data_IF_432066434312
#
_entry.id   IF_432066434312
#
_cell.length_a   1.000
_cell.length_b   1.000
_cell.length_c   1.000
_cell.angle_alpha   90.00
_cell.angle_beta   90.00
_cell.angle_gamma   90.00
#
_symmetry.space_group_name_H-M   'P 1'
#
loop_
_entity.id
_entity.type
_entity.pdbx_description
1 polymer ?
#
# COMPACT_ATOMS: atom_id res chain seq x y z
N UNK A 1 -26.45 -9.78 -93.34
CA UNK A 1 -26.72 -9.59 -91.89
C UNK A 1 -25.24 -10.05 -91.50
N UNK A 2 -24.30 -9.34 -90.64
CA UNK A 2 -23.10 -9.23 -90.09
C UNK A 2 -23.45 -8.85 -88.70
N UNK A 3 -23.46 -9.63 -87.55
CA UNK A 3 -23.30 -9.44 -85.90
C UNK A 3 -22.11 -8.67 -85.60
N UNK A 4 -21.66 -7.99 -85.54
CA UNK A 4 -20.76 -7.59 -85.16
C UNK A 4 -20.42 -7.74 -83.25
N UNK A 5 -19.88 -8.65 -82.73
CA UNK A 5 -19.43 -9.01 -81.66
C UNK A 5 -18.45 -8.57 -80.94
N UNK A 6 -19.08 -7.06 -80.39
CA UNK A 6 -17.94 -6.32 -79.40
C UNK A 6 -17.49 -7.18 -78.27
N UNK A 7 -16.63 -7.87 -78.61
CA UNK A 7 -15.67 -8.48 -77.32
C UNK A 7 -15.31 -6.87 -76.39
N UNK A 8 -15.95 -7.15 -75.14
CA UNK A 8 -15.38 -6.04 -74.06
C UNK A 8 -14.34 -6.49 -73.61
N UNK A 9 -13.23 -5.35 -73.86
CA UNK A 9 -11.64 -6.24 -73.46
C UNK A 9 -12.19 -5.94 -71.66
N UNK A 10 -11.84 -6.63 -71.05
CA UNK A 10 -12.09 -6.78 -69.34
C UNK A 10 -10.70 -5.85 -69.24
N UNK A 11 -10.80 -4.37 -68.79
CA UNK A 11 -9.47 -3.44 -68.26
C UNK A 11 -8.68 -3.90 -67.44
N UNK A 12 -7.66 -4.62 -67.14
CA UNK A 12 -6.94 -5.04 -66.26
C UNK A 12 -6.35 -3.88 -65.38
N UNK A 13 -5.47 -4.11 -64.53
CA UNK A 13 -4.71 -3.26 -63.15
C UNK A 13 -3.60 -3.06 -64.32
N UNK A 14 -3.20 -1.68 -64.33
CA UNK A 14 -1.93 -1.05 -64.69
C UNK A 14 -0.84 -1.40 -63.91
N UNK A 15 0.82 -1.58 -64.20
CA UNK A 15 1.53 -1.87 -63.29
C UNK A 15 2.16 -1.01 -62.36
N UNK A 16 1.48 0.60 -62.65
CA UNK A 16 1.37 1.53 -61.65
C UNK A 16 0.52 1.38 -60.45
N UNK A 17 -0.57 0.90 -61.26
CA UNK A 17 -1.93 1.24 -60.09
C UNK A 17 -1.42 -0.31 -59.09
N UNK A 18 -1.19 -1.06 -59.29
CA UNK A 18 -0.48 -2.63 -58.68
C UNK A 18 0.43 -2.35 -57.69
N UNK A 19 0.98 -1.74 -58.71
CA UNK A 19 2.44 -0.95 -57.27
C UNK A 19 1.99 0.05 -56.38
N UNK A 20 1.13 1.28 -56.66
CA UNK A 20 0.36 1.75 -55.72
C UNK A 20 -0.30 1.35 -54.70
N UNK A 21 -1.14 0.47 -54.96
CA UNK A 21 -2.04 -0.65 -54.25
C UNK A 21 -1.37 -1.50 -53.53
N UNK A 22 -0.02 -2.28 -54.04
CA UNK A 22 0.46 -3.26 -52.83
C UNK A 22 1.24 -2.33 -51.90
N UNK A 23 1.89 -1.45 -52.03
CA UNK A 23 2.64 -0.10 -51.35
C UNK A 23 1.65 0.36 -50.14
N UNK A 24 0.49 0.67 -50.54
CA UNK A 24 -0.40 1.38 -49.48
C UNK A 24 -1.25 -0.33 -48.77
N UNK A 25 -1.28 -1.05 -48.65
CA UNK A 25 -1.81 -2.59 -48.61
C UNK A 25 -0.42 -2.43 -47.13
N UNK A 26 0.89 -2.51 -47.57
CA UNK A 26 1.58 -3.12 -47.08
C UNK A 26 2.08 -2.15 -45.62
N UNK A 27 1.89 -0.42 -45.94
CA UNK A 27 1.76 0.23 -44.71
C UNK A 27 0.11 -0.16 -44.19
N UNK A 28 -0.79 0.10 -44.67
CA UNK A 28 -1.78 -0.46 -43.81
C UNK A 28 -1.84 -1.77 -42.90
N UNK A 29 -1.47 -2.71 -43.68
CA UNK A 29 -1.17 -3.75 -42.54
C UNK A 29 -0.04 -3.78 -41.60
N UNK A 30 1.09 -2.97 -41.62
CA UNK A 30 2.15 -1.99 -40.76
C UNK A 30 1.37 -1.90 -39.65
N UNK A 31 0.73 -0.71 -40.11
CA UNK A 31 0.09 0.22 -39.28
C UNK A 31 -0.90 -0.32 -38.30
N UNK A 32 -2.20 -1.43 -38.88
CA UNK A 32 -2.30 -2.11 -38.20
C UNK A 32 -1.93 -3.06 -37.13
N UNK A 33 -0.86 -3.75 -37.50
CA UNK A 33 -0.08 -4.63 -36.43
C UNK A 33 1.13 -3.81 -35.71
N UNK A 34 0.76 -2.56 -35.63
CA UNK A 34 1.70 -1.78 -34.24
C UNK A 34 0.38 -1.35 -33.74
N UNK A 35 -0.79 -1.18 -34.04
CA UNK A 35 -2.17 -0.60 -33.30
C UNK A 35 -2.67 -2.16 -32.64
N UNK A 36 -2.43 -3.35 -32.89
CA UNK A 36 -2.86 -4.43 -31.94
C UNK A 36 -1.62 -4.73 -31.29
N UNK A 37 0.02 -4.90 -31.31
CA UNK A 37 0.46 -4.98 -30.43
C UNK A 37 0.73 -4.13 -29.60
N UNK A 38 0.33 -2.74 -29.65
CA UNK A 38 0.31 -1.81 -28.69
C UNK A 38 -0.80 -1.72 -28.02
N UNK A 39 -1.98 -2.34 -28.04
CA UNK A 39 -3.11 -2.55 -28.12
C UNK A 39 -3.01 -3.40 -27.05
N UNK A 40 -2.66 -4.99 -27.20
CA UNK A 40 -2.50 -6.14 -26.62
C UNK A 40 -1.34 -5.82 -25.59
N UNK A 41 -0.11 -5.12 -25.65
CA UNK A 41 0.64 -4.92 -25.18
C UNK A 41 0.25 -3.79 -23.54
N UNK A 42 -0.51 -2.89 -24.10
CA UNK A 42 -1.17 -1.55 -22.96
C UNK A 42 -2.10 -2.81 -22.02
N UNK A 43 -3.39 -3.40 -22.59
CA UNK A 43 -4.07 -4.29 -22.50
C UNK A 43 -3.34 -5.20 -21.08
N UNK A 44 -2.06 -5.73 -21.43
CA UNK A 44 -1.59 -6.34 -20.31
C UNK A 44 -1.15 -6.23 -19.23
N UNK A 45 -0.64 -5.21 -19.54
CA UNK A 45 0.00 -4.07 -18.47
C UNK A 45 -1.15 -3.42 -17.49
N UNK A 46 -2.75 -3.08 -17.81
CA UNK A 46 -3.21 -2.58 -17.04
C UNK A 46 -4.29 -3.42 -16.49
N UNK A 47 -4.29 -4.98 -16.96
CA UNK A 47 -4.71 -6.30 -16.49
C UNK A 47 -3.83 -6.78 -15.12
N UNK A 48 -2.14 -6.61 -15.34
CA UNK A 48 -1.40 -7.25 -14.54
C UNK A 48 -1.49 -6.10 -13.06
N UNK A 49 -1.96 -6.32 -12.51
CA UNK A 49 -2.45 -6.08 -11.16
C UNK A 49 -1.56 -6.52 -10.01
N UNK A 50 -0.46 -7.57 -10.48
CA UNK A 50 0.11 -8.33 -9.24
C UNK A 50 1.08 -7.56 -8.55
N UNK A 51 2.12 -6.35 -9.32
CA UNK A 51 2.77 -5.67 -8.37
C UNK A 51 1.76 -5.25 -7.00
N UNK A 52 0.88 -4.86 -7.47
CA UNK A 52 -0.23 -3.71 -6.76
C UNK A 52 -0.81 -4.90 -5.67
N UNK A 53 -0.76 -6.47 -5.74
CA UNK A 53 -1.63 -7.32 -4.94
C UNK A 53 -0.83 -7.49 -4.00
N UNK A 54 0.54 -8.18 -4.65
CA UNK A 54 1.97 -8.15 -3.99
C UNK A 54 2.01 -6.94 -2.68
N UNK A 55 2.42 -5.91 -3.23
CA UNK A 55 2.48 -4.93 -2.24
C UNK A 55 1.31 -4.59 -1.31
N UNK A 56 -0.29 -4.34 -1.63
CA UNK A 56 -1.15 -4.94 -0.72
C UNK A 56 -0.92 -5.63 0.11
N UNK A 57 -0.63 -7.37 0.07
CA UNK A 57 -0.25 -8.04 0.67
C UNK A 57 1.33 -7.97 1.76
N UNK A 58 1.98 -7.46 1.38
CA UNK A 58 3.08 -7.41 1.91
C UNK A 58 2.79 -6.63 3.09
N UNK A 59 2.07 -5.06 2.70
CA UNK A 59 1.77 -3.74 3.64
C UNK A 59 0.79 -4.71 4.77
N UNK A 60 0.20 -5.47 4.42
CA UNK A 60 -0.96 -5.61 5.58
C UNK A 60 -0.23 -7.04 6.38
N UNK A 61 0.68 -8.03 6.02
CA UNK A 61 1.44 -8.80 6.62
C UNK A 61 2.58 -7.48 7.76
N UNK A 62 3.22 -7.11 7.12
CA UNK A 62 3.59 -5.67 7.67
C UNK A 62 3.32 -4.57 9.01
N UNK A 63 2.33 -4.34 8.68
CA UNK A 63 1.10 -3.84 9.48
C UNK A 63 1.04 -4.68 11.15
N UNK A 64 0.51 -6.21 10.56
CA UNK A 64 0.51 -6.95 11.71
C UNK A 64 1.88 -7.46 12.26
N UNK A 65 3.07 -7.93 11.44
CA UNK A 65 3.91 -7.88 12.02
C UNK A 65 4.43 -6.27 12.98
N UNK A 66 4.21 -5.42 12.94
CA UNK A 66 5.18 -4.27 13.88
C UNK A 66 3.81 -4.09 15.13
N UNK A 67 2.79 -4.66 15.03
CA UNK A 67 1.63 -4.66 16.17
C UNK A 67 1.74 -5.78 16.76
N UNK A 68 2.20 -6.87 16.51
CA UNK A 68 3.26 -8.01 17.27
C UNK A 68 4.04 -7.93 18.29
N UNK A 69 4.19 -8.48 19.59
CA UNK A 69 4.85 -8.42 20.19
C UNK A 69 5.52 -10.14 20.45
N UNK A 70 4.88 -11.15 19.76
CA UNK A 70 5.99 -12.14 19.57
C UNK A 70 5.41 -13.03 17.61
N UNK A 71 6.50 -13.11 17.52
CA UNK A 71 6.48 -13.79 16.21
C UNK A 71 7.39 -15.16 15.57
N UNK A 72 6.27 -16.28 15.53
CA UNK A 72 7.07 -17.28 15.52
C UNK A 72 6.98 -18.05 13.77
N UNK A 73 7.85 -18.71 13.72
CA UNK A 73 7.15 -19.20 12.46
C UNK A 73 7.38 -20.75 12.61
N UNK A 74 6.51 -21.47 11.47
CA UNK A 74 6.16 -22.98 11.68
C UNK A 74 5.65 -23.04 10.50
N UNK A 75 6.19 -24.28 10.01
CA UNK A 75 6.62 -25.15 8.38
C UNK A 75 5.77 -24.35 7.26
N UNK A 76 4.25 -24.37 7.61
CA UNK A 76 3.68 -23.67 6.50
C UNK A 76 2.58 -22.21 7.06
N UNK A 77 3.08 -22.11 7.71
CA UNK A 77 2.56 -19.97 8.59
C UNK A 77 2.97 -19.85 9.31
N UNK A 78 2.99 -18.59 9.30
CA UNK A 78 3.50 -17.66 10.57
C UNK A 78 2.43 -17.05 11.41
N UNK A 79 2.99 -17.22 12.89
CA UNK A 79 2.03 -17.06 14.08
C UNK A 79 2.70 -15.62 14.52
N UNK A 80 1.77 -14.62 14.52
CA UNK A 80 1.94 -12.74 15.48
C UNK A 80 1.18 -12.70 16.53
N UNK A 81 1.58 -12.80 17.14
CA UNK A 81 0.63 -12.55 18.72
C UNK A 81 0.71 -10.74 18.79
N UNK A 82 -0.75 -10.59 19.17
CA UNK A 82 -0.32 -9.10 18.93
C UNK A 82 0.09 -8.43 20.75
N UNK A 83 0.77 -7.16 20.42
CA UNK A 83 1.16 -6.54 21.93
C UNK A 83 0.38 -6.24 23.20
N UNK A 84 -1.42 -6.77 23.03
CA UNK A 84 -2.07 -6.28 23.64
C UNK A 84 -2.74 -7.99 24.67
N UNK A 85 -2.01 -9.28 23.50
CA UNK A 85 -2.15 -10.54 24.03
C UNK A 85 -3.59 -10.77 23.60
N UNK A 86 -4.35 -10.12 22.63
CA UNK A 86 -6.48 -10.01 23.01
C UNK A 86 -6.26 -11.04 21.77
N UNK A 87 -5.39 -10.59 20.34
CA UNK A 87 -5.30 -11.32 19.05
C UNK A 87 -4.14 -11.92 18.41
N UNK A 88 -4.58 -13.39 18.01
CA UNK A 88 -3.30 -14.07 17.53
C UNK A 88 -3.83 -13.80 16.02
N UNK A 89 -2.89 -13.71 14.76
CA UNK A 89 -2.82 -13.88 13.81
C UNK A 89 -1.89 -14.94 12.99
N UNK A 90 -2.61 -16.18 12.16
CA UNK A 90 -1.87 -17.20 11.66
C UNK A 90 -2.00 -16.50 9.92
N UNK A 91 -0.33 -16.22 9.32
CA UNK A 91 -0.53 -16.45 7.98
C UNK A 91 -0.16 -17.77 7.68
N UNK A 92 -0.86 -17.85 6.76
CA UNK A 92 -0.80 -19.44 6.09
C UNK A 92 -0.32 -19.09 4.76
N UNK A 93 0.64 -19.76 4.58
CA UNK A 93 1.33 -20.35 2.99
C UNK A 93 0.66 -21.36 2.60
N UNK A 94 -0.09 -21.89 1.23
CA UNK A 94 -0.23 -23.13 0.82
C UNK A 94 0.27 -22.59 -0.53
N UNK A 95 0.27 -23.88 -1.42
CA UNK A 95 1.17 -23.58 -2.89
C UNK A 95 0.22 -22.83 -3.87
N UNK A 96 -1.14 -22.55 -3.46
CA UNK A 96 -1.83 -21.36 -4.74
C UNK A 96 -2.15 -19.91 -3.89
N UNK A 97 -2.03 -19.78 -2.68
CA UNK A 97 -2.58 -18.57 -1.65
C UNK A 97 -2.16 -18.65 -0.51
N UNK A 98 -2.42 -17.43 -0.14
CA UNK A 98 -1.89 -16.95 1.35
C UNK A 98 -2.90 -16.44 2.08
N UNK A 99 -3.12 -16.44 2.79
CA UNK A 99 -4.50 -15.97 3.83
C UNK A 99 -3.69 -16.16 5.40
N UNK A 100 -4.70 -15.47 6.11
CA UNK A 100 -4.39 -14.98 7.49
C UNK A 100 -6.26 -15.45 7.84
N UNK A 101 -5.53 -16.40 9.15
CA UNK A 101 -6.87 -16.49 10.17
C UNK A 101 -6.47 -15.72 11.25
N UNK A 102 -7.37 -14.84 11.39
CA UNK A 102 -7.57 -14.17 13.14
C UNK A 102 -8.52 -15.17 14.36
N UNK A 103 -7.39 -14.77 15.22
CA UNK A 103 -7.94 -15.62 16.54
C UNK A 103 -7.87 -14.70 17.73
N UNK A 104 -9.37 -14.56 18.22
CA UNK A 104 -9.43 -13.93 19.74
C UNK A 104 -8.83 -15.24 20.65
N UNK A 105 -8.19 -14.53 22.10
CA UNK A 105 -8.08 -14.75 22.91
C UNK A 105 -7.20 -16.06 22.72
N UNK A 106 -6.03 -16.36 21.45
CA UNK A 106 -5.79 -17.50 20.90
C UNK A 106 -6.12 -18.84 20.42
N UNK A 107 -7.87 -18.82 20.88
CA UNK A 107 -8.49 -20.41 20.84
C UNK A 107 -9.61 -20.13 20.01
N UNK A 108 -10.10 -18.99 19.93
CA UNK A 108 -11.42 -18.73 19.75
C UNK A 108 -11.41 -18.07 17.84
N UNK A 109 -11.58 -18.96 17.14
CA UNK A 109 -11.32 -18.37 15.71
C UNK A 109 -12.10 -17.17 15.00
N UNK A 110 -11.69 -15.87 14.92
CA UNK A 110 -12.54 -14.81 14.58
C UNK A 110 -12.71 -14.30 12.91
N UNK A 111 -12.02 -14.78 12.00
CA UNK A 111 -12.00 -14.66 10.48
C UNK A 111 -11.13 -15.25 9.60
N UNK A 112 -11.20 -15.25 7.96
CA UNK A 112 -10.51 -15.52 7.82
C UNK A 112 -10.16 -14.19 6.60
N UNK A 113 -9.36 -13.90 6.26
CA UNK A 113 -8.60 -13.30 4.62
C UNK A 113 -7.73 -13.88 3.87
N UNK A 114 -8.27 -13.63 2.91
CA UNK A 114 -7.29 -13.65 1.48
C UNK A 114 -6.29 -12.74 1.29
N UNK A 115 -5.30 -12.79 1.09
CA UNK A 115 -4.06 -12.08 1.26
C UNK A 115 -3.60 -11.98 -0.65
N UNK A 116 -3.04 -13.41 -0.91
CA UNK A 116 -2.62 -13.59 -2.03
C UNK A 116 -3.44 -14.84 -2.89
N UNK A 117 -4.26 -15.02 -4.10
CA UNK A 117 -4.07 -15.57 -4.77
C UNK A 117 -3.82 -16.12 -6.19
N UNK A 118 -3.33 -17.40 -6.52
CA UNK A 118 -2.86 -17.86 -7.75
C UNK A 118 -0.73 -17.78 -7.52
N UNK A 119 -0.20 -17.97 -6.75
CA UNK A 119 0.79 -17.97 -6.36
C UNK A 119 1.26 -19.49 -7.26
N UNK A 120 2.46 -19.50 -7.45
CA UNK A 120 2.76 -20.80 -7.90
C UNK A 120 3.45 -21.39 -7.23
N UNK A 121 4.02 -20.72 -5.75
CA UNK A 121 4.72 -21.80 -4.63
C UNK A 121 4.88 -20.33 -3.66
N UNK A 122 5.83 -20.86 -3.01
CA UNK A 122 6.18 -20.24 -2.00
C UNK A 122 7.85 -20.83 -1.11
N UNK A 123 8.31 -20.45 -0.25
CA UNK A 123 9.70 -20.59 0.31
C UNK A 123 9.67 -19.95 1.76
N UNK A 124 9.47 -21.03 2.67
CA UNK A 124 9.34 -20.26 4.06
C UNK A 124 10.59 -20.89 4.97
N UNK A 125 11.91 -19.84 4.71
CA UNK A 125 12.50 -20.11 5.66
C UNK A 125 13.34 -19.60 7.15
N UNK A 126 14.29 -19.76 7.62
CA UNK A 126 14.93 -19.11 8.77
C UNK A 126 16.08 -19.35 8.82
N UNK A 127 17.05 -17.66 8.94
CA UNK A 127 18.52 -17.62 8.87
C UNK A 127 18.53 -16.60 10.16
N UNK A 128 19.46 -16.87 10.85
CA UNK A 128 19.75 -15.51 11.70
C UNK A 128 18.81 -15.05 12.78
N UNK A 129 17.70 -15.51 12.93
CA UNK A 129 16.14 -15.21 13.49
C UNK A 129 15.51 -14.48 12.65
N UNK A 130 15.61 -14.00 11.41
CA UNK A 130 15.19 -13.87 10.40
C UNK A 130 14.51 -14.67 9.59
N UNK A 131 13.20 -14.54 9.27
CA UNK A 131 11.94 -15.47 9.14
C UNK A 131 12.51 -14.21 6.93
N UNK A 132 12.49 -15.47 6.32
CA UNK A 132 12.90 -15.51 4.82
C UNK A 132 11.75 -15.73 4.17
N UNK A 133 11.11 -15.31 2.86
CA UNK A 133 9.58 -15.39 2.52
C UNK A 133 9.67 -15.40 1.47
N UNK A 134 9.75 -16.25 0.29
CA UNK A 134 10.23 -15.88 -0.96
C UNK A 134 8.51 -16.47 -2.00
N UNK A 135 8.01 -15.44 -2.37
CA UNK A 135 6.45 -15.99 -3.27
C UNK A 135 7.02 -16.06 -4.39
N UNK A 136 6.81 -16.91 -5.52
CA UNK A 136 6.79 -16.95 -6.69
C UNK A 136 5.53 -16.51 -7.50
N UNK A 137 5.32 -15.37 -8.23
CA UNK A 137 4.19 -15.46 -8.94
C UNK A 137 3.49 -15.91 -9.81
N UNK A 138 2.58 -15.78 -10.60
CA UNK A 138 1.83 -16.20 -11.99
C UNK A 138 2.37 -15.99 -12.89
N UNK A 139 3.15 -14.82 -12.86
CA UNK A 139 4.27 -14.67 -13.77
C UNK A 139 5.86 -15.22 -13.88
N UNK A 140 5.93 -15.54 -12.72
CA UNK A 140 7.51 -16.62 -12.27
C UNK A 140 8.50 -15.00 -11.81
N UNK A 141 7.42 -14.11 -11.14
CA UNK A 141 8.42 -13.24 -10.46
C UNK A 141 8.72 -13.88 -8.83
N UNK A 142 9.61 -13.58 -8.64
CA UNK A 142 10.21 -13.85 -7.07
C UNK A 142 9.84 -12.40 -6.65
N UNK A 143 9.11 -12.64 -5.00
CA UNK A 143 9.08 -11.51 -4.25
C UNK A 143 9.44 -12.04 -2.78
N UNK A 144 10.42 -11.61 -2.33
CA UNK A 144 11.08 -11.31 -0.85
C UNK A 144 10.44 -10.81 -0.31
N UNK A 145 10.80 -10.89 1.54
CA UNK A 145 9.94 -10.56 2.40
C UNK A 145 10.58 -10.68 3.90
N UNK A 146 11.59 -9.96 4.51
CA UNK A 146 12.16 -10.74 5.63
C UNK A 146 11.79 -9.99 6.86
N UNK A 147 11.36 -10.96 7.52
CA UNK A 147 10.52 -10.45 8.81
C UNK A 147 11.33 -11.00 10.19
N UNK A 148 12.04 -9.87 11.43
CA UNK A 148 12.84 -10.68 12.69
C UNK A 148 11.97 -11.75 13.08
N UNK A 149 12.08 -12.75 13.67
CA UNK A 149 11.26 -13.42 15.02
C UNK A 149 11.47 -12.56 16.01
N UNK A 150 10.22 -11.85 16.68
CA UNK A 150 10.27 -11.13 18.35
C UNK A 150 10.15 -12.64 18.89
N UNK A 151 10.73 -12.26 20.22
CA UNK A 151 10.36 -12.86 21.61
C UNK A 151 9.62 -12.15 22.22
N UNK A 152 8.63 -12.59 23.07
CA UNK A 152 7.72 -12.03 24.10
C UNK A 152 8.41 -11.08 24.97
N UNK A 153 8.05 -9.25 24.56
CA UNK A 153 8.86 -9.17 25.82
C UNK A 153 8.39 -9.23 27.11
N UNK A 154 9.59 -9.36 28.40
CA UNK A 154 9.41 -10.09 29.22
C UNK A 154 8.19 -8.46 29.98
N UNK A 155 7.85 -8.81 31.24
CA UNK A 155 6.86 -8.30 31.97
C UNK A 155 7.63 -6.99 32.47
N UNK A 156 9.42 -7.14 32.36
CA UNK A 156 9.88 -5.88 32.57
C UNK A 156 10.06 -4.92 31.61
N UNK A 157 9.73 -5.02 29.85
CA UNK A 157 9.62 -4.69 28.91
C UNK A 157 8.67 -3.99 28.45
N UNK A 158 7.36 -4.83 28.88
CA UNK A 158 5.96 -3.99 29.19
C UNK A 158 6.07 -2.83 30.10
N UNK A 159 6.34 -3.26 31.14
CA UNK A 159 6.59 -2.01 32.51
C UNK A 159 7.17 -0.73 31.93
N UNK A 160 8.41 -1.14 31.23
CA UNK A 160 8.97 0.14 30.57
C UNK A 160 8.62 0.88 29.47
N UNK A 161 7.80 0.44 28.61
CA UNK A 161 6.72 1.08 27.59
C UNK A 161 5.63 1.28 28.41
N UNK A 162 4.89 0.77 28.84
CA UNK A 162 3.69 1.63 29.92
C UNK A 162 4.66 2.78 31.06
N UNK A 163 5.57 2.95 31.41
CA UNK A 163 6.55 3.98 31.87
C UNK A 163 6.61 5.17 31.00
N UNK A 164 6.86 4.92 29.85
CA UNK A 164 7.34 5.81 29.02
C UNK A 164 6.07 6.22 28.29
N UNK A 165 4.71 5.54 27.87
CA UNK A 165 3.84 5.99 27.59
C UNK A 165 2.68 7.45 28.72
N UNK A 166 2.98 6.73 30.10
CA UNK A 166 2.82 7.52 31.25
C UNK A 166 3.36 8.72 31.14
N UNK A 167 4.54 8.79 31.04
CA UNK A 167 5.50 9.94 30.89
C UNK A 167 5.12 10.90 29.57
N UNK A 168 5.18 10.42 28.64
CA UNK A 168 4.56 11.12 27.37
C UNK A 168 3.34 12.13 27.29
N UNK A 169 2.55 11.24 28.06
CA UNK A 169 1.13 11.23 28.33
C UNK A 169 0.97 12.72 29.28
N UNK A 170 2.03 12.35 30.47
CA UNK A 170 2.14 13.79 31.51
C UNK A 170 2.88 14.84 31.14
N UNK A 171 3.97 14.71 30.33
CA UNK A 171 4.81 15.50 29.62
C UNK A 171 3.29 16.60 28.60
N UNK A 172 2.63 16.10 28.24
CA UNK A 172 1.68 16.54 27.01
C UNK A 172 0.52 17.36 27.70
N UNK A 173 -0.05 16.90 29.38
CA UNK A 173 -0.41 17.33 29.66
C UNK A 173 -0.15 18.49 30.64
N UNK A 174 1.14 18.34 31.35
CA UNK A 174 1.90 19.50 31.45
C UNK A 174 2.18 20.74 30.76
N UNK A 175 2.43 20.18 29.45
CA UNK A 175 2.47 21.18 28.40
C UNK A 175 1.30 22.13 28.07
N UNK A 176 -0.30 21.88 28.13
CA UNK A 176 -1.28 21.82 28.30
C UNK A 176 -1.43 22.84 29.41
N UNK A 177 -1.34 22.33 30.60
CA UNK A 177 -1.36 23.47 31.78
C UNK A 177 -0.54 24.98 31.61
N UNK A 178 1.19 24.19 31.02
CA UNK A 178 1.67 25.68 31.27
C UNK A 178 1.44 26.66 29.90
N UNK A 179 0.79 26.01 28.68
CA UNK A 179 0.24 27.04 27.58
C UNK A 179 -1.33 27.61 27.98
N UNK A 180 -2.15 27.22 28.79
CA UNK A 180 -3.23 28.00 29.77
C UNK A 180 -3.01 28.48 30.80
N UNK A 181 -1.51 28.71 31.28
CA UNK A 181 -1.57 29.83 32.62
C UNK A 181 -0.94 30.47 31.81
N UNK A 182 -0.34 30.33 30.25
CA UNK A 182 0.23 31.72 29.83
C UNK A 182 -1.05 32.54 29.37
N UNK A 183 -1.64 31.83 28.92
CA UNK A 183 -3.27 32.76 28.22
C UNK A 183 -4.05 33.08 29.53
N UNK A 184 -3.97 32.88 30.61
CA UNK A 184 -4.30 33.35 31.80
C UNK A 184 -3.78 35.25 32.71
N UNK A 185 -2.98 35.73 32.15
CA UNK A 185 -1.91 35.95 32.71
C UNK A 185 -2.00 37.71 32.11
N UNK A 186 -2.68 37.77 30.67
CA UNK A 186 -2.50 38.67 29.87
C UNK A 186 -4.19 39.39 29.93
N UNK A 187 -5.19 39.59 30.62
CA UNK A 187 -6.18 40.28 30.90
C UNK A 187 -6.60 41.32 31.82
N UNK A 188 -5.25 41.88 32.71
CA UNK A 188 -6.08 42.71 33.74
C UNK A 188 -5.16 43.94 33.14
N UNK A 189 -5.75 44.82 32.38
CA UNK A 189 -5.03 46.11 32.92
C UNK A 189 -5.96 47.17 32.93
N UNK A 190 -6.16 47.59 34.16
CA UNK A 190 -7.17 48.41 34.26
C UNK A 190 -6.56 50.16 33.63
N UNK A 191 -7.45 50.44 32.90
CA UNK A 191 -7.08 52.07 32.65
C UNK A 191 -8.10 53.15 33.53
N UNK A 192 -6.88 53.03 34.34
CA UNK A 192 -6.85 54.70 35.37
C UNK A 192 -7.60 55.75 35.14
N UNK A 193 -9.05 55.88 35.50
CA UNK A 193 -9.76 57.37 35.05
C UNK A 193 -9.10 58.42 36.40
N UNK A 194 -8.40 59.08 35.58
CA UNK A 194 -7.53 60.47 36.52
C UNK A 194 -8.74 61.49 36.96
N UNK A 195 -8.67 61.96 37.84
CA UNK A 195 -9.84 62.67 38.72
C UNK A 195 -9.31 64.16 38.54
N UNK A 196 -10.33 64.89 38.36
CA UNK A 196 -9.87 66.61 38.16
C UNK A 196 -8.97 66.97 39.46
N UNK A 197 -8.43 67.85 39.37
CA UNK A 197 -7.99 68.86 40.37
C UNK A 197 -7.81 70.42 39.89
N UNK A 198 -8.86 70.59 41.10
CA UNK A 198 -8.95 72.73 41.06
C UNK A 198 -8.22 72.57 41.90
N UNK A 199 -6.95 73.80 41.92
CA UNK A 199 -7.52 75.43 42.54
C UNK A 199 -6.31 76.28 41.45
N UNK A 200 -6.55 77.86 42.03
CA UNK A 200 -6.36 78.59 41.39
C UNK A 200 -4.94 79.15 42.27
N UNK A 201 -3.57 79.63 42.12
CA UNK A 201 -3.66 81.29 42.44
C UNK A 201 -2.17 81.94 41.43
N UNK A 202 -2.63 83.40 40.82
CA UNK A 202 -2.18 84.22 40.65
C UNK A 202 -0.29 84.66 40.39
N UNK A 203 0.03 85.23 38.81
CA UNK A 203 1.34 85.85 38.69
C UNK A 203 1.22 86.31 37.28
N UNK A 204 0.63 87.47 36.85
CA UNK A 204 0.81 88.29 36.55
C UNK A 204 0.49 89.36 35.28
#
# INVERSE_FOLDING_TARGET
MRKSVIAKSKKGFTLLELTVSLFLLVILTLLLMLILQTTINTSKRFLDYSNYEYALAHRKILQIYNNSAKVTQEKHYIIMTSKDGMEDVRINFNDNQIYMDKFKNSNDFAGYILLLKHIKGYTLSVEDETIHILIVDKNNHERDMYLKKKDEKTDKEKAKEEKEKEEKARKEKENQENNNKYNKTDNHVEIEKTKPITDNEEGS
#
